data_IF_479487500731
#
_entry.id   IF_479487500731
#
_cell.length_a   1.000
_cell.length_b   1.000
_cell.length_c   1.000
_cell.angle_alpha   90.00
_cell.angle_beta   90.00
_cell.angle_gamma   90.00
#
_symmetry.space_group_name_H-M   'P 1'
#
loop_
_entity.id
_entity.type
_entity.pdbx_description
1 polymer ?
#
# COMPACT_ATOMS: atom_id res chain seq x y z
N UNK A 1 -105.15 -18.05 59.78
CA UNK A 1 -106.72 -18.30 58.88
C UNK A 1 -107.24 -19.26 58.08
N UNK A 2 -106.57 -19.54 57.26
CA UNK A 2 -107.14 -20.61 56.53
C UNK A 2 -106.96 -21.92 56.95
N UNK A 3 -105.80 -22.33 57.59
CA UNK A 3 -105.88 -23.84 58.27
C UNK A 3 -106.57 -23.54 59.42
N UNK A 4 -106.70 -22.61 60.15
CA UNK A 4 -107.38 -22.77 61.53
C UNK A 4 -109.00 -22.95 61.31
N UNK A 5 -109.52 -22.30 60.26
CA UNK A 5 -110.58 -22.73 59.32
C UNK A 5 -110.57 -24.21 59.33
N UNK A 6 -109.59 -24.97 58.38
CA UNK A 6 -110.05 -26.22 58.03
C UNK A 6 -110.07 -27.02 59.53
N UNK A 7 -109.39 -27.01 60.25
CA UNK A 7 -109.20 -27.46 62.01
C UNK A 7 -110.18 -27.20 62.36
N UNK A 8 -111.22 -26.28 62.72
CA UNK A 8 -112.27 -26.34 63.49
C UNK A 8 -113.40 -27.36 62.19
N UNK A 9 -113.65 -27.11 61.04
CA UNK A 9 -114.37 -28.07 60.17
C UNK A 9 -114.61 -29.35 60.64
N UNK A 10 -112.63 -30.00 60.26
CA UNK A 10 -112.77 -30.89 60.71
C UNK A 10 -112.74 -31.45 61.76
N UNK A 11 -112.73 -31.46 63.47
CA UNK A 11 -113.21 -31.36 64.63
C UNK A 11 -114.42 -31.72 64.44
N UNK A 12 -115.70 -30.91 64.38
CA UNK A 12 -116.60 -30.78 64.00
C UNK A 12 -117.64 -31.46 63.18
N UNK A 13 -116.62 -32.47 62.25
CA UNK A 13 -117.62 -32.96 61.45
C UNK A 13 -116.80 -34.78 62.19
N UNK A 14 -115.88 -34.71 63.06
CA UNK A 14 -115.90 -36.06 63.97
C UNK A 14 -116.56 -36.29 65.22
N UNK A 15 -117.87 -35.61 65.18
CA UNK A 15 -119.01 -35.12 66.27
C UNK A 15 -118.31 -34.78 67.41
N UNK A 16 -117.26 -33.56 67.56
CA UNK A 16 -116.78 -32.79 68.34
C UNK A 16 -118.08 -31.94 69.07
N UNK A 17 -118.27 -31.43 70.26
CA UNK A 17 -118.82 -30.55 70.51
C UNK A 17 -118.75 -29.32 70.00
N UNK A 18 -118.94 -28.21 69.70
CA UNK A 18 -118.69 -27.46 68.77
C UNK A 18 -117.92 -26.12 70.12
N UNK A 19 -118.32 -26.37 71.06
CA UNK A 19 -117.32 -25.65 72.21
C UNK A 19 -116.07 -26.15 72.63
N UNK A 20 -116.10 -27.12 71.83
CA UNK A 20 -114.87 -28.18 71.98
C UNK A 20 -113.72 -27.47 71.08
N UNK A 21 -114.52 -27.95 69.60
CA UNK A 21 -113.80 -27.51 68.41
C UNK A 21 -113.31 -26.41 68.56
N UNK A 22 -113.90 -25.87 68.90
CA UNK A 22 -113.58 -24.18 68.99
C UNK A 22 -112.61 -23.23 69.88
N UNK A 23 -112.50 -24.26 70.94
CA UNK A 23 -111.23 -23.98 72.51
C UNK A 23 -109.95 -24.87 71.65
N UNK A 24 -110.34 -26.29 70.83
CA UNK A 24 -108.63 -26.39 70.51
C UNK A 24 -108.37 -25.43 68.93
N UNK A 25 -109.24 -25.06 68.17
CA UNK A 25 -108.84 -23.99 67.21
C UNK A 25 -108.30 -22.18 68.12
N UNK A 26 -108.72 -22.13 69.13
CA UNK A 26 -108.27 -20.82 69.20
C UNK A 26 -106.98 -21.58 70.80
N UNK A 27 -106.67 -22.60 71.33
CA UNK A 27 -105.86 -23.32 71.66
C UNK A 27 -104.12 -23.24 70.57
N UNK A 28 -104.84 -23.70 69.11
CA UNK A 28 -104.17 -23.35 68.22
C UNK A 28 -103.68 -22.58 67.54
N UNK A 29 -104.48 -21.42 67.36
CA UNK A 29 -104.07 -20.21 66.98
C UNK A 29 -103.52 -19.40 68.04
N UNK A 30 -103.38 -19.08 69.22
CA UNK A 30 -102.25 -19.06 70.32
C UNK A 30 -101.64 -19.59 70.73
N UNK A 31 -100.62 -20.95 70.43
CA UNK A 31 -99.69 -21.91 70.39
C UNK A 31 -99.07 -20.90 68.90
N UNK A 32 -99.62 -20.91 67.72
CA UNK A 32 -99.33 -20.48 66.23
C UNK A 32 -99.06 -19.01 66.28
N UNK A 33 -99.67 -18.01 67.54
CA UNK A 33 -99.06 -16.57 67.55
C UNK A 33 -98.06 -16.73 68.17
N UNK A 34 -98.01 -17.58 69.09
CA UNK A 34 -96.33 -17.90 70.37
C UNK A 34 -95.78 -18.24 69.45
N UNK A 35 -95.74 -19.41 68.39
CA UNK A 35 -94.73 -19.91 67.30
C UNK A 35 -93.47 -18.90 66.89
N UNK A 36 -94.39 -17.65 66.15
CA UNK A 36 -93.64 -16.78 65.97
C UNK A 36 -92.70 -15.72 67.04
N UNK A 37 -93.23 -15.78 68.23
CA UNK A 37 -93.04 -15.40 69.72
C UNK A 37 -91.67 -16.01 70.17
N UNK A 38 -92.00 -17.47 69.75
CA UNK A 38 -91.15 -18.14 71.07
C UNK A 38 -89.69 -18.03 70.85
N UNK A 39 -88.89 -17.70 71.92
CA UNK A 39 -87.99 -17.17 72.25
C UNK A 39 -86.97 -17.56 71.79
N UNK A 40 -87.04 -19.00 71.76
CA UNK A 40 -86.07 -20.05 70.43
C UNK A 40 -86.08 -19.64 69.55
N UNK A 41 -87.13 -19.09 68.05
CA UNK A 41 -86.41 -18.84 66.82
C UNK A 41 -85.71 -17.43 67.19
N UNK A 42 -86.55 -16.29 67.75
CA UNK A 42 -85.33 -15.32 68.03
C UNK A 42 -84.25 -15.10 68.32
N UNK A 43 -83.78 -16.39 69.71
CA UNK A 43 -82.73 -16.32 70.05
C UNK A 43 -81.85 -17.35 68.75
N UNK A 44 -82.38 -18.23 67.88
CA UNK A 44 -81.37 -18.36 67.16
C UNK A 44 -81.31 -17.74 65.47
N UNK A 45 -82.07 -16.18 65.40
CA UNK A 45 -82.07 -15.47 64.74
C UNK A 45 -80.83 -15.03 65.05
N UNK A 46 -81.14 -14.30 66.03
CA UNK A 46 -80.15 -13.11 66.86
C UNK A 46 -78.50 -14.02 66.82
N UNK A 47 -78.24 -14.75 67.34
CA UNK A 47 -77.27 -16.11 67.18
C UNK A 47 -76.97 -16.22 65.60
N UNK A 48 -77.50 -16.57 64.78
CA UNK A 48 -77.62 -16.52 62.91
C UNK A 48 -76.91 -14.92 62.57
N UNK A 49 -77.26 -13.90 63.25
CA UNK A 49 -76.79 -13.12 62.70
C UNK A 49 -75.71 -12.64 63.57
N UNK A 50 -75.55 -12.60 64.46
CA UNK A 50 -74.28 -12.90 65.55
C UNK A 50 -72.55 -13.45 64.70
N UNK A 51 -73.28 -14.77 64.37
CA UNK A 51 -72.05 -15.57 63.68
C UNK A 51 -72.00 -14.96 62.35
N UNK A 52 -72.72 -14.16 61.66
CA UNK A 52 -72.50 -14.28 60.41
C UNK A 52 -71.50 -13.02 60.04
N UNK A 53 -72.20 -11.96 61.12
CA UNK A 53 -71.26 -10.66 61.52
C UNK A 53 -69.56 -11.28 61.75
N UNK A 54 -69.76 -12.07 62.85
CA UNK A 54 -68.40 -12.45 63.63
C UNK A 54 -67.37 -13.11 62.34
N UNK A 55 -67.97 -13.76 61.31
CA UNK A 55 -67.22 -14.49 60.23
C UNK A 55 -66.93 -13.33 59.26
N UNK A 56 -68.00 -12.75 58.65
CA UNK A 56 -67.91 -11.44 57.45
C UNK A 56 -66.51 -10.56 58.21
N UNK A 57 -66.39 -10.15 59.58
CA UNK A 57 -65.38 -9.69 60.32
C UNK A 57 -64.06 -10.21 59.85
N UNK A 58 -64.50 -11.77 60.82
CA UNK A 58 -63.05 -12.35 60.63
C UNK A 58 -62.62 -12.42 58.91
N UNK A 59 -63.51 -12.87 57.57
CA UNK A 59 -63.18 -12.99 56.56
C UNK A 59 -62.38 -11.46 55.94
N UNK A 60 -62.61 -9.86 56.43
CA UNK A 60 -62.08 -9.27 56.20
C UNK A 60 -60.93 -8.68 56.92
N UNK A 61 -60.71 -9.56 57.96
CA UNK A 61 -59.28 -9.29 58.63
C UNK A 61 -58.50 -10.16 57.70
N UNK A 62 -58.80 -11.53 57.56
CA UNK A 62 -58.06 -12.01 56.57
C UNK A 62 -57.55 -11.50 55.30
N UNK A 63 -59.00 -11.15 54.88
CA UNK A 63 -57.89 -10.35 53.06
C UNK A 63 -57.25 -9.38 53.58
N UNK A 64 -57.52 -8.42 54.43
CA UNK A 64 -56.77 -7.56 54.62
C UNK A 64 -54.94 -7.86 54.85
N UNK A 65 -54.67 -9.19 55.99
CA UNK A 65 -53.55 -9.67 55.99
C UNK A 65 -53.18 -10.18 54.96
N UNK A 66 -53.81 -11.30 54.14
CA UNK A 66 -53.34 -11.90 53.10
C UNK A 66 -52.63 -10.44 51.75
N UNK A 67 -53.75 -9.59 51.51
CA UNK A 67 -53.40 -7.93 50.46
C UNK A 67 -52.21 -7.40 50.99
N UNK A 68 -52.04 -7.65 52.59
CA UNK A 68 -50.71 -6.37 52.94
C UNK A 68 -49.34 -7.48 53.04
N UNK A 69 -49.26 -8.61 52.87
CA UNK A 69 -48.20 -9.88 52.57
C UNK A 69 -48.13 -9.70 51.31
N UNK A 70 -48.86 -10.09 50.11
CA UNK A 70 -48.57 -9.61 49.16
C UNK A 70 -48.07 -8.30 48.43
N UNK A 71 -48.46 -7.83 48.99
CA UNK A 71 -48.07 -6.22 48.36
C UNK A 71 -46.47 -6.15 49.46
N UNK A 72 -46.33 -6.50 50.64
CA UNK A 72 -44.68 -6.98 50.97
C UNK A 72 -44.04 -7.78 50.33
N UNK A 73 -44.38 -8.70 49.55
CA UNK A 73 -43.63 -9.59 49.02
C UNK A 73 -43.44 -8.71 47.32
N UNK A 74 -44.52 -8.41 46.94
CA UNK A 74 -44.55 -7.95 45.52
C UNK A 74 -43.05 -7.16 45.78
N UNK A 75 -43.33 -6.23 46.86
CA UNK A 75 -42.39 -4.57 47.45
C UNK A 75 -40.61 -5.28 47.29
N UNK A 76 -40.93 -6.96 48.19
CA UNK A 76 -39.41 -7.43 48.31
C UNK A 76 -38.96 -7.44 46.90
N UNK A 77 -39.52 -7.98 46.00
CA UNK A 77 -39.13 -8.69 44.91
C UNK A 77 -39.27 -8.37 43.87
N UNK A 78 -39.34 -6.65 43.73
CA UNK A 78 -39.04 -6.05 43.48
C UNK A 78 -38.19 -4.91 43.51
N UNK A 79 -37.49 -5.00 44.61
CA UNK A 79 -35.86 -5.15 45.06
C UNK A 79 -35.31 -5.75 44.61
N UNK A 80 -35.33 -6.74 44.97
CA UNK A 80 -34.27 -8.06 44.63
C UNK A 80 -33.93 -7.91 42.98
N UNK A 81 -35.03 -7.55 42.16
CA UNK A 81 -35.01 -7.89 40.77
C UNK A 81 -34.52 -6.31 40.83
N UNK A 82 -34.87 -4.96 40.97
CA UNK A 82 -33.63 -3.89 41.08
C UNK A 82 -32.38 -4.06 41.22
N UNK A 83 -31.87 -4.90 42.23
CA UNK A 83 -30.54 -5.27 42.90
C UNK A 83 -29.81 -5.75 41.59
N UNK A 84 -30.41 -6.54 41.46
CA UNK A 84 -29.85 -8.18 40.05
C UNK A 84 -29.63 -7.39 38.58
N UNK A 85 -30.93 -6.20 38.07
CA UNK A 85 -30.33 -6.04 36.94
C UNK A 85 -29.27 -4.83 36.97
N UNK A 86 -28.96 -3.83 38.65
CA UNK A 86 -27.99 -3.07 38.70
C UNK A 86 -26.73 -3.98 38.67
N UNK A 87 -26.67 -5.14 39.08
CA UNK A 87 -25.61 -5.81 39.36
C UNK A 87 -24.88 -5.92 38.26
N UNK A 88 -26.08 -6.99 37.16
CA UNK A 88 -25.77 -7.07 36.17
C UNK A 88 -24.81 -6.01 34.96
N UNK A 89 -25.87 -4.56 35.09
CA UNK A 89 -25.38 -3.41 34.51
C UNK A 89 -23.82 -2.89 34.47
N UNK A 90 -23.60 -3.03 35.96
CA UNK A 90 -22.07 -2.86 36.37
C UNK A 90 -21.47 -3.63 36.19
N UNK A 91 -21.79 -5.01 35.83
CA UNK A 91 -20.47 -6.28 35.45
C UNK A 91 -20.64 -6.15 33.85
N UNK A 92 -21.48 -6.02 33.16
CA UNK A 92 -21.62 -5.79 31.53
C UNK A 92 -20.60 -4.44 31.63
N UNK A 93 -20.55 -3.30 32.09
CA UNK A 93 -20.08 -1.86 31.81
C UNK A 93 -18.42 -2.37 32.35
N UNK A 94 -17.90 -2.99 33.17
CA UNK A 94 -16.64 -3.52 33.59
C UNK A 94 -16.19 -4.43 32.57
N UNK A 95 -17.18 -5.46 31.90
CA UNK A 95 -16.55 -6.48 31.00
C UNK A 95 -16.55 -5.69 29.63
N UNK A 96 -17.35 -4.59 29.25
CA UNK A 96 -17.12 -4.02 28.14
C UNK A 96 -15.61 -2.69 28.09
N UNK A 97 -15.23 -2.46 29.36
CA UNK A 97 -14.21 -1.47 29.54
C UNK A 97 -13.20 -1.98 29.71
N UNK A 98 -13.37 -3.87 29.91
CA UNK A 98 -12.14 -4.54 29.88
C UNK A 98 -11.77 -4.69 28.57
N UNK A 99 -12.57 -5.20 27.93
CA UNK A 99 -12.45 -5.44 26.22
C UNK A 99 -12.49 -4.18 25.48
N UNK A 100 -12.05 -3.07 25.57
CA UNK A 100 -11.76 -2.09 25.03
C UNK A 100 -10.54 -1.59 25.24
N UNK A 101 -10.25 -1.46 27.03
CA UNK A 101 -8.83 -1.41 26.70
C UNK A 101 -7.87 -2.71 26.13
N UNK A 102 -8.33 -4.09 26.45
CA UNK A 102 -7.67 -4.52 25.73
C UNK A 102 -7.42 -4.87 23.83
N UNK A 103 -8.32 -4.52 23.39
CA UNK A 103 -8.25 -3.81 22.00
C UNK A 103 -7.44 -2.39 21.67
N UNK A 104 -7.92 -1.72 22.73
CA UNK A 104 -6.60 -0.52 22.60
C UNK A 104 -4.80 -1.00 22.85
N UNK A 105 -4.68 -1.75 23.38
CA UNK A 105 -3.41 -2.62 23.88
C UNK A 105 -3.02 -3.43 22.46
N UNK A 106 -4.06 -3.89 21.89
CA UNK A 106 -3.99 -4.66 20.89
C UNK A 106 -3.45 -4.11 19.80
N UNK A 107 -4.23 -2.74 19.64
CA UNK A 107 -3.88 -1.69 18.27
C UNK A 107 -2.63 -1.53 18.54
N UNK A 108 -2.44 -0.48 19.63
CA UNK A 108 -1.06 0.06 20.02
C UNK A 108 0.43 -1.01 19.51
N UNK A 109 -0.08 -2.17 20.00
CA UNK A 109 1.42 -3.60 19.96
C UNK A 109 1.23 -3.28 18.07
N UNK A 110 0.74 -3.62 17.56
CA UNK A 110 0.21 -3.93 15.96
C UNK A 110 0.35 -2.59 14.79
N UNK A 111 0.45 -1.08 15.83
CA UNK A 111 0.93 0.06 15.16
C UNK A 111 2.65 0.10 15.22
N UNK A 112 3.13 -0.19 16.72
CA UNK A 112 4.45 -0.61 17.01
C UNK A 112 5.04 -1.24 15.84
N UNK A 113 4.79 -2.63 16.15
CA UNK A 113 5.23 -3.66 14.77
C UNK A 113 5.01 -2.90 13.91
N UNK A 114 4.31 -2.66 13.19
CA UNK A 114 4.03 -2.07 11.52
C UNK A 114 5.10 -0.48 11.48
N UNK A 115 5.23 -0.08 12.66
CA UNK A 115 5.94 1.13 12.38
C UNK A 115 7.56 0.57 12.64
N UNK A 116 7.71 -0.46 13.15
CA UNK A 116 9.35 -1.17 13.04
C UNK A 116 9.50 -1.23 11.99
N UNK A 117 8.23 -2.40 11.36
CA UNK A 117 8.77 -3.10 10.05
C UNK A 117 8.72 -2.05 9.23
N UNK A 118 8.46 -1.41 8.99
CA UNK A 118 8.71 -0.23 8.01
C UNK A 118 9.93 0.32 7.99
N UNK A 119 10.07 1.15 9.25
CA UNK A 119 11.87 1.24 9.35
C UNK A 119 12.57 0.32 9.37
N UNK A 120 12.55 -0.79 9.44
CA UNK A 120 13.57 -2.22 9.17
C UNK A 120 13.72 -1.77 7.15
N UNK A 121 12.45 -2.07 6.50
CA UNK A 121 12.30 -1.85 4.80
C UNK A 121 13.21 -0.80 4.42
N UNK A 122 13.30 0.91 4.84
CA UNK A 122 13.27 1.28 4.93
C UNK A 122 15.47 1.34 4.81
N UNK A 123 15.33 1.01 5.73
CA UNK A 123 17.07 0.73 6.01
C UNK A 123 17.48 0.26 5.26
N UNK A 124 16.84 -1.44 4.82
CA UNK A 124 17.46 -2.42 3.56
C UNK A 124 17.39 -1.53 2.59
N UNK A 125 16.43 -0.98 1.97
CA UNK A 125 16.05 -0.48 1.10
C UNK A 125 17.11 1.15 0.22
N UNK A 126 17.48 1.34 1.96
CA UNK A 126 18.68 2.71 1.90
C UNK A 126 20.23 1.68 1.55
N UNK A 127 20.04 0.50 2.40
CA UNK A 127 21.27 -0.39 2.29
C UNK A 127 21.73 -0.63 0.24
N UNK A 128 20.60 -1.00 0.39
CA UNK A 128 20.32 -1.52 -1.31
C UNK A 128 21.18 -0.38 -2.54
N UNK A 129 19.87 0.72 -2.43
CA UNK A 129 20.77 1.96 -2.43
C UNK A 129 22.24 2.26 -2.72
N UNK A 130 22.61 2.63 -1.51
CA UNK A 130 23.82 2.69 -1.78
C UNK A 130 25.04 1.74 -2.39
N UNK A 131 24.49 0.05 -1.87
CA UNK A 131 25.60 -0.65 -2.97
C UNK A 131 25.46 -0.56 -4.24
N UNK A 132 24.25 -0.09 -4.74
CA UNK A 132 24.07 -0.50 -6.31
C UNK A 132 25.01 1.03 -6.32
N UNK A 133 24.93 2.38 -5.76
CA UNK A 133 25.15 3.16 -6.12
C UNK A 133 26.82 3.63 -5.95
N UNK A 134 27.38 2.50 -5.50
CA UNK A 134 29.27 1.87 -5.15
C UNK A 134 29.70 1.31 -6.60
N UNK A 135 29.00 0.04 -7.15
CA UNK A 135 28.55 -0.67 -8.16
C UNK A 135 29.24 0.26 -9.24
N UNK A 136 27.98 0.72 -9.56
CA UNK A 136 28.06 2.15 -10.71
C UNK A 136 28.72 2.38 -11.12
N UNK A 137 29.61 3.31 -10.02
CA UNK A 137 30.58 4.22 -9.74
C UNK A 137 32.07 3.41 -10.03
N UNK A 138 32.28 2.66 -9.69
CA UNK A 138 33.47 1.25 -9.66
C UNK A 138 33.17 0.82 -11.35
N UNK A 139 32.07 0.51 -11.38
CA UNK A 139 31.56 0.11 -12.96
C UNK A 139 32.20 1.44 -13.66
N UNK A 140 31.84 2.44 -13.67
CA UNK A 140 32.20 3.34 -14.51
C UNK A 140 34.10 4.33 -14.70
N UNK A 141 34.59 3.88 -13.49
CA UNK A 141 35.34 3.86 -12.46
C UNK A 141 36.87 3.25 -13.71
N UNK A 142 35.93 2.00 -13.92
CA UNK A 142 36.98 0.67 -14.64
C UNK A 142 36.93 1.35 -16.45
N UNK A 143 35.59 1.45 -16.39
CA UNK A 143 35.15 1.75 -18.11
C UNK A 143 35.71 3.01 -18.54
N UNK A 144 36.08 4.02 -17.51
CA UNK A 144 37.22 4.98 -17.82
C UNK A 144 38.65 5.22 -18.23
N UNK A 145 39.15 4.17 -17.05
CA UNK A 145 40.42 3.85 -17.39
C UNK A 145 40.57 2.89 -18.19
N UNK A 146 40.01 1.93 -18.63
CA UNK A 146 39.79 1.19 -19.95
C UNK A 146 39.84 2.18 -21.48
N UNK A 147 39.31 3.02 -21.14
CA UNK A 147 38.95 4.14 -22.56
C UNK A 147 40.28 5.12 -22.82
N UNK A 148 40.43 5.33 -21.11
CA UNK A 148 41.94 5.49 -21.14
C UNK A 148 43.30 5.37 -21.75
N UNK A 149 43.91 3.81 -21.44
CA UNK A 149 44.24 2.95 -21.72
C UNK A 149 44.34 2.44 -23.11
N UNK A 150 43.36 2.30 -24.04
CA UNK A 150 42.78 2.17 -25.69
C UNK A 150 43.16 3.69 -26.28
N UNK A 151 42.98 4.48 -25.64
CA UNK A 151 43.08 6.28 -26.03
C UNK A 151 44.99 6.10 -26.40
N UNK A 152 45.61 5.89 -25.40
CA UNK A 152 46.86 5.76 -25.19
C UNK A 152 47.93 4.73 -26.24
N UNK A 153 47.03 3.98 -26.39
CA UNK A 153 47.36 2.49 -27.27
C UNK A 153 47.18 3.58 -28.83
N UNK A 154 46.15 3.98 -29.28
CA UNK A 154 45.98 4.66 -30.44
C UNK A 154 46.92 5.33 -30.74
N UNK A 155 47.24 6.87 -29.71
CA UNK A 155 47.90 7.17 -29.96
C UNK A 155 49.46 7.47 -29.57
N UNK A 156 49.71 6.13 -29.70
CA UNK A 156 51.06 5.22 -29.70
C UNK A 156 51.37 4.95 -30.86
N UNK A 157 50.41 3.91 -31.64
CA UNK A 157 50.20 3.25 -32.91
C UNK A 157 50.21 4.46 -34.04
N UNK A 158 49.58 5.32 -33.76
CA UNK A 158 49.80 6.79 -34.58
C UNK A 158 50.46 7.58 -34.90
N UNK A 159 51.76 7.69 -33.80
CA UNK A 159 52.94 8.12 -33.39
C UNK A 159 53.96 7.03 -34.13
N UNK A 160 53.64 6.12 -33.83
CA UNK A 160 55.10 5.28 -34.84
C UNK A 160 54.32 5.00 -36.20
N UNK A 161 53.38 5.19 -36.32
CA UNK A 161 53.10 5.02 -38.20
C UNK A 161 53.71 6.81 -38.95
N UNK A 162 53.37 7.64 -38.09
CA UNK A 162 54.29 8.91 -38.68
C UNK A 162 55.60 8.77 -38.56
N UNK A 163 56.31 7.90 -37.65
CA UNK A 163 57.81 7.97 -37.75
C UNK A 163 58.06 7.20 -38.63
N UNK A 164 57.18 6.29 -39.23
CA UNK A 164 57.69 5.31 -40.17
C UNK A 164 57.74 6.22 -41.50
N UNK A 165 56.37 6.48 -41.41
CA UNK A 165 56.08 7.12 -43.07
C UNK A 165 56.82 8.78 -43.54
N UNK A 166 57.54 9.16 -41.80
CA UNK A 166 58.24 10.21 -42.03
C UNK A 166 60.27 9.34 -42.65
N UNK A 167 60.19 8.36 -42.20
CA UNK A 167 61.53 7.74 -42.68
C UNK A 167 61.65 7.36 -44.07
N UNK A 168 60.51 7.06 -44.40
CA UNK A 168 59.76 6.23 -45.80
C UNK A 168 59.80 7.72 -46.83
N UNK A 169 59.31 8.26 -46.34
CA UNK A 169 59.24 9.96 -47.27
C UNK A 169 60.96 10.60 -47.20
N UNK A 170 61.85 10.23 -46.08
CA UNK A 170 63.23 10.85 -46.09
C UNK A 170 64.06 9.75 -47.00
N UNK A 171 63.41 8.87 -47.20
CA UNK A 171 64.38 7.71 -47.46
C UNK A 171 63.69 8.18 -49.91
N UNK A 172 62.56 8.27 -50.06
CA UNK A 172 62.82 8.51 -51.10
C UNK A 172 63.30 9.82 -51.65
N UNK A 173 62.92 11.47 -50.33
CA UNK A 173 63.86 11.88 -51.28
C UNK A 173 65.42 11.76 -51.41
N UNK A 174 66.15 11.31 -50.66
CA UNK A 174 67.19 10.87 -50.77
C UNK A 174 67.56 10.21 -51.97
N UNK A 175 66.71 9.11 -52.05
CA UNK A 175 66.44 8.39 -53.92
C UNK A 175 66.23 9.18 -55.00
N UNK A 176 65.43 9.96 -54.95
CA UNK A 176 65.45 10.92 -56.00
C UNK A 176 66.22 12.23 -56.13
N UNK A 177 67.16 12.25 -55.21
CA UNK A 177 68.09 13.38 -54.96
C UNK A 177 69.85 12.38 -55.89
N UNK A 178 69.71 11.05 -55.13
CA UNK A 178 70.48 10.97 -55.60
C UNK A 178 70.61 10.78 -57.81
N UNK A 179 69.21 10.34 -57.69
CA UNK A 179 68.74 9.92 -59.63
C UNK A 179 68.94 10.99 -60.18
N UNK A 180 69.05 12.02 -59.38
CA UNK A 180 68.87 13.71 -59.99
C UNK A 180 69.85 13.93 -60.29
N UNK A 181 70.72 13.39 -59.46
CA UNK A 181 72.50 14.55 -59.47
C UNK A 181 73.33 13.39 -60.20
N UNK A 182 72.71 11.88 -60.43
CA UNK A 182 73.35 11.25 -61.66
C UNK A 182 73.08 11.92 -62.89
N UNK A 183 71.81 12.18 -63.28
CA UNK A 183 71.12 12.46 -64.48
C UNK A 183 71.97 14.16 -64.65
N UNK A 184 72.59 14.63 -63.67
CA UNK A 184 72.65 15.87 -63.97
C UNK A 184 74.24 15.54 -64.12
N UNK A 185 74.88 14.65 -63.64
CA UNK A 185 76.20 14.44 -64.12
C UNK A 185 76.54 14.00 -65.51
N UNK A 186 75.79 13.21 -65.83
CA UNK A 186 75.82 12.36 -66.88
C UNK A 186 75.13 13.44 -68.21
N UNK A 187 74.29 14.46 -68.36
CA UNK A 187 74.67 15.36 -68.90
C UNK A 187 75.10 15.85 -69.11
N UNK A 188 75.83 16.74 -67.98
CA UNK A 188 76.84 17.47 -67.99
C UNK A 188 78.19 16.62 -68.52
N UNK A 189 78.26 15.68 -68.65
CA UNK A 189 79.51 14.78 -69.80
C UNK A 189 79.23 14.80 -70.57
N UNK A 190 77.79 14.67 -70.89
CA UNK A 190 77.81 14.12 -72.63
C UNK A 190 77.59 15.85 -73.37
N UNK A 191 77.43 17.09 -72.37
CA UNK A 191 77.78 18.42 -73.10
C UNK A 191 79.06 18.42 -73.15
N UNK A 192 79.60 18.20 -72.31
CA UNK A 192 81.38 18.57 -72.48
C UNK A 192 82.11 17.81 -73.39
N UNK A 193 81.59 16.58 -73.58
CA UNK A 193 81.63 15.81 -74.81
C UNK A 193 81.37 16.49 -76.12
N UNK A 194 80.12 17.00 -76.27
CA UNK A 194 79.40 17.86 -77.45
C UNK A 194 80.22 18.86 -77.35
N UNK A 195 80.86 19.49 -76.67
CA UNK A 195 82.10 20.78 -76.45
C UNK A 195 82.95 20.16 -77.13
N UNK A 196 83.67 19.48 -76.71
CA UNK A 196 85.00 18.87 -77.24
C UNK A 196 85.23 18.52 -78.93
N UNK A 197 83.74 17.64 -78.93
CA UNK A 197 83.68 17.56 -80.49
C UNK A 197 83.22 18.71 -81.11
N UNK A 198 83.15 20.03 -81.12
CA UNK A 198 82.72 21.21 -81.42
C UNK A 198 84.20 21.75 -81.57
N UNK A 199 85.06 21.94 -80.68
CA UNK A 199 86.06 22.38 -80.14
C UNK A 199 87.16 21.27 -81.56
N UNK A 200 87.26 20.32 -81.19
CA UNK A 200 88.24 19.34 -82.21
C UNK A 200 87.74 20.15 -83.79
N UNK A 201 86.51 20.13 -84.38
CA UNK A 201 85.96 20.59 -85.70
C UNK A 201 86.40 21.89 -85.46
N UNK A 202 86.70 23.23 -84.84
CA UNK A 202 87.06 24.04 -84.74
C UNK A 202 88.53 24.25 -84.83
N UNK A 203 88.74 23.35 -84.41
CA UNK A 203 90.38 23.06 -84.67
C UNK A 203 91.06 22.76 -85.85
N UNK A 204 89.74 21.29 -86.75
CA UNK A 204 90.25 21.40 -88.43
C UNK A 204 90.01 22.24 -88.75
N UNK A 205 89.06 23.44 -88.73
CA UNK A 205 88.63 24.33 -89.30
C UNK A 205 89.29 25.14 -89.79
N UNK A 206 90.42 25.70 -88.54
CA UNK A 206 91.14 26.70 -88.72
C UNK A 206 92.42 26.22 -89.35
N UNK A 207 92.82 24.37 -89.14
CA UNK A 207 93.63 24.07 -89.62
C UNK A 207 93.43 24.20 -91.42
N UNK A 208 92.33 23.78 -91.87
CA UNK A 208 91.84 23.84 -93.11
C UNK A 208 91.66 25.31 -93.29
N UNK A 209 91.75 26.21 -92.98
CA UNK A 209 91.81 27.60 -93.57
C UNK A 209 92.97 28.19 -93.38
N UNK A 210 93.81 27.28 -92.57
CA UNK A 210 95.40 27.90 -92.84
C UNK A 210 96.10 27.20 -94.25
N UNK A 211 95.49 25.76 -94.23
CA UNK A 211 95.78 25.07 -95.71
C UNK A 211 95.68 25.67 -96.60
N UNK A 212 94.09 26.40 -96.76
CA UNK A 212 93.60 27.50 -98.34
C UNK A 212 94.64 28.35 -98.03
N UNK A 213 95.17 29.08 -97.29
CA UNK A 213 95.60 30.21 -96.92
C UNK A 213 96.95 29.99 -97.67
N UNK A 214 97.50 28.74 -97.32
CA UNK A 214 99.33 28.39 -97.74
C UNK A 214 99.00 28.62 -99.11
N UNK A 215 98.00 27.46 -99.50
CA UNK A 215 97.72 26.62 -100.92
C UNK A 215 97.32 27.84 -101.94
N UNK A 216 96.76 28.76 -101.30
CA UNK A 216 96.22 30.24 -102.10
C UNK A 216 97.15 31.03 -102.57
N UNK A 217 97.74 31.60 -101.05
CA UNK A 217 98.40 32.54 -101.32
C UNK A 217 100.30 32.41 -101.39
N UNK A 218 100.55 30.96 -101.19
CA UNK A 218 102.04 31.22 -101.34
C UNK A 218 102.34 31.37 -103.38
N UNK A 219 101.51 30.70 -104.40
CA UNK A 219 100.98 30.42 -105.13
C UNK A 219 101.01 32.30 -106.00
N UNK A 220 99.96 32.54 -104.91
CA UNK A 220 99.69 34.57 -105.39
C UNK A 220 101.42 35.06 -105.21
N UNK A 221 101.74 34.64 -104.16
CA UNK A 221 103.29 35.09 -103.88
C UNK A 221 104.50 35.14 -105.00
N UNK A 222 104.00 34.00 -105.41
CA UNK A 222 105.22 33.54 -106.54
C UNK A 222 104.94 34.07 -107.53
N UNK A 223 103.21 34.27 -107.89
CA UNK A 223 103.17 34.99 -108.87
C UNK A 223 103.75 36.17 -108.97
N UNK A 224 103.03 37.06 -107.90
CA UNK A 224 103.67 38.49 -107.75
C UNK A 224 105.15 38.88 -107.72
N UNK A 225 105.70 38.21 -106.88
CA UNK A 225 107.23 38.10 -107.26
C UNK A 225 107.81 37.45 -108.71
N UNK A 226 107.38 36.97 -109.37
CA UNK A 226 107.96 36.71 -111.11
C UNK A 226 107.12 37.53 -111.87
N UNK A 227 106.29 38.25 -111.21
CA UNK A 227 105.45 39.80 -112.54
C UNK A 227 106.27 41.19 -111.51
N UNK A 228 107.28 40.98 -110.68
CA UNK A 228 107.82 41.92 -109.89
C UNK A 228 109.72 41.72 -109.98
N UNK A 229 110.05 40.34 -110.42
CA UNK A 229 111.25 40.38 -110.63
C UNK A 229 111.84 40.77 -112.48
N UNK A 230 112.64 41.45 -112.61
CA UNK A 230 112.93 42.19 -113.71
C UNK A 230 113.34 41.48 -114.98
#
# INVERSE_FOLDING_TARGET
MRLSLSLYDALVATNAPTDKAKAVVDAWEADMQDFTSKPDLLQTEERLRTSIKEQGDELRGSIKELGNELRSSIKEQSHELRNLISEQGNELRASIKEQSNELRGLISEQGNELRSSIKEQCNELRGLINEQGNELRNSIKEQSNELRSSFKEQCNELRTLMFEQNAELRSQIREQGSELRLSMQEQGAELRLSMSGMQSQINVMRWQIGLVIVCVAIPLFKLAFELLAP
#
